data_IF_844209797765
#
_entry.id   IF_844209797765
#
_cell.length_a   1.000
_cell.length_b   1.000
_cell.length_c   1.000
_cell.angle_alpha   90.00
_cell.angle_beta   90.00
_cell.angle_gamma   90.00
#
_symmetry.space_group_name_H-M   'P 1'
#
loop_
_entity.id
_entity.type
_entity.pdbx_description
1 polymer ?
#
# COMPACT_ATOMS: atom_id res chain seq x y z
N UNK A 1 10.04 -25.13 -5.31
CA UNK A 1 10.97 -24.85 -4.28
C UNK A 1 10.69 -23.20 -3.94
N UNK A 2 9.32 -22.48 -3.57
CA UNK A 2 8.54 -21.70 -3.06
C UNK A 2 9.20 -20.80 -1.41
N UNK A 3 9.81 -20.26 -1.89
CA UNK A 3 9.99 -18.79 -0.42
C UNK A 3 8.49 -18.95 0.12
N UNK A 4 7.91 -19.06 0.97
CA UNK A 4 6.31 -18.49 1.21
C UNK A 4 6.65 -16.92 2.53
N UNK A 5 8.11 -16.80 2.50
CA UNK A 5 7.84 -15.02 3.36
C UNK A 5 8.41 -14.31 2.68
N UNK A 6 7.86 -13.93 1.75
CA UNK A 6 8.76 -12.33 1.27
C UNK A 6 8.49 -11.52 2.73
N UNK A 7 9.72 -10.76 2.69
CA UNK A 7 9.31 -9.15 3.17
C UNK A 7 7.92 -8.63 2.91
N UNK A 8 7.49 -8.19 3.61
CA UNK A 8 5.99 -7.41 3.19
C UNK A 8 6.18 -6.45 4.36
N UNK A 9 5.83 -4.86 4.17
CA UNK A 9 5.79 -4.00 5.00
C UNK A 9 4.59 -3.42 5.20
N UNK A 10 3.83 -3.51 6.64
CA UNK A 10 2.44 -3.44 6.88
C UNK A 10 2.52 -1.92 7.32
N UNK A 11 1.63 -1.38 7.00
CA UNK A 11 1.19 -0.11 7.21
C UNK A 11 -0.47 0.84 7.16
N UNK A 12 -1.02 1.21 7.90
CA UNK A 12 -2.24 1.91 8.45
C UNK A 12 -1.90 3.05 7.60
N UNK A 13 -3.42 2.96 6.72
CA UNK A 13 -3.73 4.37 6.16
C UNK A 13 -4.54 4.90 6.80
N UNK A 14 -4.77 6.86 6.64
CA UNK A 14 -5.46 7.53 6.91
C UNK A 14 -6.87 6.97 7.25
N UNK A 15 -7.39 6.27 6.38
CA UNK A 15 -9.11 5.66 6.37
C UNK A 15 -9.21 4.48 7.01
N UNK A 16 -8.06 3.87 8.57
CA UNK A 16 -7.89 2.84 9.31
C UNK A 16 -7.78 1.52 8.58
N UNK A 17 -7.09 1.40 7.09
CA UNK A 17 -6.96 0.52 6.47
C UNK A 17 -5.19 -0.42 6.57
N UNK A 18 -5.21 -1.76 5.80
CA UNK A 18 -3.45 -2.03 6.44
C UNK A 18 -3.17 -1.67 5.15
N UNK A 19 -2.59 -1.46 4.81
CA UNK A 19 -1.82 -1.80 3.81
C UNK A 19 -0.36 -2.17 3.15
N UNK A 20 -0.38 -3.06 2.66
CA UNK A 20 0.98 -4.41 2.40
C UNK A 20 1.98 -4.33 1.35
N UNK A 21 2.97 -3.30 1.56
CA UNK A 21 4.37 -2.90 1.16
C UNK A 21 4.71 -4.32 0.64
N UNK A 22 5.17 -4.49 -0.57
CA UNK A 22 6.30 -5.61 -1.07
C UNK A 22 6.98 -5.17 -2.11
N UNK A 23 7.22 -4.09 -2.80
CA UNK A 23 7.96 -3.59 -3.64
C UNK A 23 8.57 -1.86 -3.85
N UNK A 24 10.03 -1.70 -3.53
CA UNK A 24 10.27 -0.74 -3.60
C UNK A 24 11.16 -0.39 -4.65
N UNK A 25 10.09 0.72 -5.36
CA UNK A 25 10.80 1.04 -6.78
C UNK A 25 11.57 2.68 -7.55
N UNK A 26 11.81 3.36 -8.02
CA UNK A 26 11.92 4.39 -8.32
C UNK A 26 11.66 4.94 -9.49
N UNK A 27 10.98 6.47 -9.51
CA UNK A 27 9.85 6.69 -10.57
C UNK A 27 10.35 7.99 -10.68
N UNK A 28 10.63 8.90 -11.55
CA UNK A 28 11.37 10.21 -11.78
C UNK A 28 12.07 10.88 -10.53
N UNK A 29 13.00 10.22 -10.58
CA UNK A 29 13.38 10.43 -9.00
C UNK A 29 13.47 10.34 -7.70
N UNK A 30 12.71 9.72 -7.60
CA UNK A 30 11.65 9.45 -6.20
C UNK A 30 11.52 8.10 -6.06
N UNK A 31 11.94 7.73 -4.77
CA UNK A 31 11.26 6.16 -4.17
C UNK A 31 10.27 6.01 -4.29
N UNK A 32 9.52 5.23 -4.70
CA UNK A 32 7.96 4.57 -5.02
C UNK A 32 7.72 3.29 -3.98
N UNK A 33 6.88 2.87 -3.25
CA UNK A 33 6.43 1.86 -2.59
C UNK A 33 5.29 1.67 -3.25
N UNK A 34 5.23 -0.03 -3.55
CA UNK A 34 4.33 -0.51 -4.18
C UNK A 34 3.71 -1.62 -3.55
N UNK A 35 2.32 -1.66 -3.46
CA UNK A 35 1.65 -2.50 -2.48
C UNK A 35 0.23 -2.66 -2.59
N UNK A 36 -0.50 -3.26 -1.99
CA UNK A 36 -1.74 -3.36 -1.96
C UNK A 36 -3.20 -2.69 -0.60
N UNK A 37 -3.88 -2.52 -0.63
CA UNK A 37 -5.00 -2.99 0.33
C UNK A 37 -6.44 -3.50 0.27
N UNK A 38 -6.77 -3.97 0.95
CA UNK A 38 -7.56 -5.15 1.40
C UNK A 38 -8.87 -4.45 1.32
N UNK A 39 -10.30 -4.73 0.80
CA UNK A 39 -11.65 -3.89 1.49
C UNK A 39 -12.78 -5.03 1.29
N UNK A 40 -13.24 -4.45 1.94
CA UNK A 40 -14.47 -5.21 1.59
C UNK A 40 -15.82 -4.59 0.88
N UNK A 41 -15.90 -4.89 -0.16
CA UNK A 41 -17.22 -4.32 -0.86
C UNK A 41 -18.43 -5.39 -1.07
N UNK A 42 -19.65 -4.80 -0.50
CA UNK A 42 -20.66 -6.39 -1.19
C UNK A 42 -20.49 -7.13 -0.70
N UNK A 43 -19.84 -7.58 0.73
CA UNK A 43 -19.39 -8.61 1.38
C UNK A 43 -18.08 -9.41 0.17
N UNK A 44 -17.45 -8.94 -0.64
CA UNK A 44 -16.33 -9.41 -1.35
C UNK A 44 -15.04 -8.56 -1.23
N UNK A 45 -14.07 -9.32 -0.92
CA UNK A 45 -13.08 -8.81 -0.53
C UNK A 45 -12.06 -8.47 -1.71
N UNK A 46 -11.70 -7.22 -2.58
CA UNK A 46 -11.47 -6.68 -3.19
C UNK A 46 -9.85 -6.36 -3.01
N UNK A 47 -9.45 -6.20 -3.71
CA UNK A 47 -7.23 -5.83 -3.66
C UNK A 47 -7.52 -4.75 -4.61
N UNK A 48 -6.54 -3.76 -3.89
CA UNK A 48 -7.07 -2.33 -4.80
C UNK A 48 -5.38 -2.31 -5.02
N UNK A 49 -4.45 -2.60 -5.91
CA UNK A 49 -2.90 -2.15 -5.87
C UNK A 49 -2.79 -0.68 -6.08
N UNK A 50 -1.87 -0.25 -5.32
CA UNK A 50 -1.64 0.96 -4.79
C UNK A 50 -0.33 1.25 -4.62
N UNK A 51 0.69 2.89 -5.12
CA UNK A 51 1.94 3.13 -4.81
C UNK A 51 1.84 4.50 -3.64
N UNK A 52 3.04 4.65 -3.20
CA UNK A 52 2.89 5.71 -2.30
C UNK A 52 4.62 5.95 -2.31
N UNK A 53 4.41 7.23 -2.36
CA UNK A 53 5.94 7.91 -1.56
C UNK A 53 6.15 8.04 -0.21
N UNK A 54 7.41 7.98 -0.30
CA UNK A 54 7.96 7.98 0.80
C UNK A 54 7.47 9.13 1.74
N UNK A 55 6.99 9.84 1.70
CA UNK A 55 5.84 10.94 2.30
C UNK A 55 4.99 10.30 3.14
N UNK A 56 4.02 9.05 2.57
CA UNK A 56 2.86 7.88 2.63
C UNK A 56 2.07 9.17 1.75
N UNK A 57 1.65 9.63 1.16
CA UNK A 57 0.99 10.26 0.22
C UNK A 57 0.71 8.85 -1.07
N UNK A 58 -0.57 8.66 -1.42
CA UNK A 58 -0.80 7.61 -2.52
C UNK A 58 -0.77 8.24 -3.80
N UNK A 59 0.08 7.97 -4.81
CA UNK A 59 0.18 8.52 -6.26
C UNK A 59 -0.91 8.29 -6.65
N UNK A 60 -1.45 6.76 -7.16
CA UNK A 60 -2.60 6.15 -7.91
C UNK A 60 -3.65 6.62 -7.41
N UNK A 61 -4.15 7.15 -6.42
CA UNK A 61 -5.56 7.30 -5.66
C UNK A 61 -5.59 9.10 -5.48
N UNK A 62 -6.89 9.29 -5.77
CA UNK A 62 -7.55 10.60 -5.34
C UNK A 62 -8.01 10.23 -3.64
N UNK A 63 -8.17 9.34 -3.37
CA UNK A 63 -8.75 9.26 -1.40
C UNK A 63 -7.69 9.42 -0.59
N UNK A 64 -7.69 10.68 -0.26
CA UNK A 64 -6.74 11.00 1.01
C UNK A 64 -6.82 10.27 2.07
N UNK A 65 -7.97 8.99 2.10
CA UNK A 65 -8.00 7.83 3.09
C UNK A 65 -6.90 6.87 2.32
N UNK A 66 -6.12 6.73 1.70
CA UNK A 66 -5.69 6.08 0.98
C UNK A 66 -4.21 6.62 1.51
N UNK A 67 -3.85 7.55 1.98
CA UNK A 67 -2.56 7.87 2.23
C UNK A 67 -2.02 7.25 3.84
N UNK A 68 -1.20 7.10 3.67
CA UNK A 68 -0.26 6.33 4.94
C UNK A 68 0.20 6.87 5.82
N UNK A 69 0.11 6.96 7.35
CA UNK A 69 -0.23 7.49 8.14
C UNK A 69 1.01 7.17 9.02
N UNK A 70 0.86 5.54 9.57
CA UNK A 70 1.36 4.71 10.88
C UNK A 70 2.24 3.64 10.24
N UNK A 71 3.40 2.93 10.43
CA UNK A 71 3.91 1.61 10.25
C UNK A 71 2.98 0.63 11.66
N UNK A 72 2.38 -0.48 10.91
CA UNK A 72 1.73 -1.00 12.01
C UNK A 72 2.19 -2.33 12.59
#
# INVERSE_FOLDING_TARGET
MAALITEVSVYTTQSGRVAFLHTRGEVDHKTVFYGYILMLCEGKTIRRELAWHECGTCINSKDEGDRIVWKA
#
